data_IF_778771629907
#
_entry.id   IF_778771629907
#
_cell.length_a   1.000
_cell.length_b   1.000
_cell.length_c   1.000
_cell.angle_alpha   90.00
_cell.angle_beta   90.00
_cell.angle_gamma   90.00
#
_symmetry.space_group_name_H-M   'P 1'
#
loop_
_entity.id
_entity.type
_entity.pdbx_description
1 polymer ?
#
# COMPACT_ATOMS: atom_id res chain seq x y z
N UNK A 1 19.11 1.30 29.97
CA UNK A 1 17.79 1.97 29.11
C UNK A 1 18.30 3.17 28.86
N UNK A 2 18.35 3.74 27.65
CA UNK A 2 18.76 5.43 27.51
C UNK A 2 17.74 6.10 27.69
N UNK A 3 17.56 7.72 28.15
CA UNK A 3 16.48 8.45 28.47
C UNK A 3 15.85 8.58 27.52
N UNK A 4 16.04 8.39 26.43
CA UNK A 4 14.88 8.83 25.07
C UNK A 4 14.30 7.70 24.91
N UNK A 5 14.79 6.34 25.56
CA UNK A 5 13.20 4.87 25.21
C UNK A 5 12.14 5.28 26.01
N UNK A 6 12.58 6.16 27.24
CA UNK A 6 11.35 6.17 28.04
C UNK A 6 10.61 7.81 27.82
N UNK A 7 11.02 8.60 26.91
CA UNK A 7 9.88 9.61 26.41
C UNK A 7 8.63 9.05 25.73
N UNK A 8 8.77 8.06 24.81
CA UNK A 8 7.71 7.86 23.85
C UNK A 8 7.11 6.74 25.02
N UNK A 9 7.74 5.97 25.68
CA UNK A 9 7.18 4.72 26.62
C UNK A 9 6.07 5.50 27.58
N UNK A 10 6.89 6.59 27.99
CA UNK A 10 6.19 7.67 29.08
C UNK A 10 4.90 8.36 28.85
N UNK A 11 4.77 8.37 27.69
CA UNK A 11 3.44 9.62 26.94
C UNK A 11 2.71 8.79 26.16
N UNK A 12 2.73 7.76 26.14
CA UNK A 12 2.00 6.59 25.43
C UNK A 12 0.84 6.44 26.05
N UNK A 13 -0.23 6.52 25.17
CA UNK A 13 -1.74 5.98 25.38
C UNK A 13 -1.88 4.31 25.01
N UNK A 14 -1.32 3.23 25.80
CA UNK A 14 -1.01 1.98 25.31
C UNK A 14 -2.39 1.31 25.12
N UNK A 15 -3.34 1.45 25.91
CA UNK A 15 -4.87 1.29 25.20
C UNK A 15 -5.42 1.83 23.68
N UNK A 16 -4.54 2.32 23.16
CA UNK A 16 -4.87 3.15 21.86
C UNK A 16 -4.19 2.56 20.86
N UNK A 17 -3.04 2.23 21.23
CA UNK A 17 -1.83 1.71 20.64
C UNK A 17 -1.81 0.01 20.49
N UNK A 18 -2.67 -0.50 21.23
CA UNK A 18 -2.69 -1.41 21.15
C UNK A 18 -3.89 -2.59 20.80
N UNK A 19 -4.69 -1.55 19.96
CA UNK A 19 -5.74 -1.48 19.01
C UNK A 19 -5.38 -2.25 18.00
N UNK A 20 -5.75 -3.08 16.96
CA UNK A 20 -6.25 -3.45 15.82
C UNK A 20 -6.37 -2.26 14.65
N UNK A 21 -5.48 -1.78 13.73
CA UNK A 21 -5.92 -0.77 12.86
C UNK A 21 -6.77 -1.00 12.21
N UNK A 22 -7.51 0.07 11.40
CA UNK A 22 -8.59 0.02 10.69
C UNK A 22 -10.02 -0.36 11.41
N UNK A 23 -9.94 -0.57 12.89
CA UNK A 23 -10.77 -1.04 13.03
C UNK A 23 -10.96 -2.79 12.65
N UNK A 24 -9.95 -3.30 12.84
CA UNK A 24 -10.10 -4.90 12.60
C UNK A 24 -10.36 -5.14 11.24
N UNK A 25 -10.39 -4.22 10.19
CA UNK A 25 -10.43 -4.12 8.25
C UNK A 25 -9.61 -4.61 7.73
N UNK A 26 -9.32 -5.93 7.25
CA UNK A 26 -8.46 -6.26 6.40
C UNK A 26 -8.01 -5.72 4.99
N UNK A 27 -9.12 -5.23 4.30
CA UNK A 27 -9.38 -4.62 3.26
C UNK A 27 -8.79 -2.92 3.42
N UNK A 28 -8.91 -3.00 4.20
CA UNK A 28 -8.45 -1.33 4.40
C UNK A 28 -6.65 -1.35 4.99
N UNK A 29 -6.44 -2.41 5.73
CA UNK A 29 -4.77 -2.68 6.06
C UNK A 29 -4.43 -2.73 4.40
N UNK A 30 -4.61 -4.16 3.94
CA UNK A 30 -4.30 -4.01 2.51
C UNK A 30 -3.92 -3.29 1.77
N UNK A 31 -5.08 -1.93 1.43
CA UNK A 31 -4.71 -1.03 0.27
C UNK A 31 -3.78 -0.16 1.14
N UNK A 32 -4.00 -0.09 2.46
CA UNK A 32 -2.79 1.07 3.28
C UNK A 32 -1.69 0.45 2.78
N UNK A 33 -0.98 -1.15 3.05
CA UNK A 33 -0.06 -1.25 2.93
C UNK A 33 0.39 -1.49 1.50
N UNK A 34 -0.49 -1.14 0.33
CA UNK A 34 -0.24 -1.29 -0.97
C UNK A 34 -0.16 0.29 -1.46
N UNK A 35 -0.58 1.49 -0.60
CA UNK A 35 -0.31 2.81 -0.59
C UNK A 35 1.50 3.08 -0.50
N UNK A 36 1.61 2.15 0.95
CA UNK A 36 3.02 2.33 1.42
C UNK A 36 3.78 1.81 0.34
N UNK A 37 3.54 0.82 -0.42
CA UNK A 37 4.53 -0.05 -0.54
C UNK A 37 5.53 -1.08 -0.16
N UNK A 38 4.10 -1.66 0.89
CA UNK A 38 4.74 -2.27 2.27
C UNK A 38 4.01 -3.94 1.55
N UNK A 39 5.23 -4.55 1.13
CA UNK A 39 5.29 -6.37 0.32
C UNK A 39 4.37 -7.17 1.10
N UNK A 40 4.73 -7.51 2.26
CA UNK A 40 4.54 -8.65 3.36
C UNK A 40 4.46 -7.77 5.25
N UNK A 41 3.01 -7.69 5.38
CA UNK A 41 2.66 -7.29 6.97
C UNK A 41 2.99 -8.51 7.85
N UNK A 42 3.43 -8.54 8.81
CA UNK A 42 3.40 -8.70 10.29
C UNK A 42 2.83 -8.12 11.49
N UNK A 43 2.37 -8.98 12.43
CA UNK A 43 1.47 -8.36 13.47
C UNK A 43 2.18 -7.63 14.42
N UNK A 44 3.75 -7.71 14.55
CA UNK A 44 4.52 -6.71 15.20
C UNK A 44 4.58 -5.42 14.19
N UNK A 45 4.67 -5.61 12.55
CA UNK A 45 4.45 -4.44 11.93
C UNK A 45 3.18 -3.14 11.55
N UNK A 46 2.40 -4.13 12.07
CA UNK A 46 0.99 -3.26 11.95
C UNK A 46 0.89 -2.38 13.42
N UNK A 47 1.71 -2.88 14.72
CA UNK A 47 1.68 -2.64 15.91
C UNK A 47 2.50 -1.44 15.25
N UNK A 48 3.59 -1.41 14.50
CA UNK A 48 4.87 -0.12 14.61
C UNK A 48 3.91 0.78 13.54
N UNK A 49 3.18 0.58 12.98
CA UNK A 49 1.96 1.54 12.63
C UNK A 49 1.38 2.18 13.19
N UNK A 50 0.83 1.84 14.18
CA UNK A 50 0.27 2.80 15.64
C UNK A 50 1.07 3.47 16.39
N UNK A 51 2.21 2.50 16.78
CA UNK A 51 3.65 3.73 17.23
C UNK A 51 4.18 4.79 16.05
N UNK A 52 4.09 4.75 14.65
CA UNK A 52 4.25 5.69 14.05
C UNK A 52 3.35 6.67 14.15
N UNK A 53 2.15 6.36 13.99
CA UNK A 53 1.16 7.15 14.16
C UNK A 53 0.71 8.39 15.51
N UNK A 54 1.17 7.29 16.69
CA UNK A 54 0.96 8.30 17.64
C UNK A 54 2.50 9.13 17.37
N UNK A 55 3.39 8.91 17.63
CA UNK A 55 4.96 9.37 17.36
C UNK A 55 4.56 10.42 16.75
N UNK A 56 4.03 10.83 15.13
CA UNK A 56 3.51 11.67 14.51
C UNK A 56 2.93 12.71 15.40
N UNK A 57 1.80 12.56 16.29
CA UNK A 57 1.18 13.08 16.94
C UNK A 57 2.27 14.44 17.84
N UNK A 58 3.16 13.61 18.48
CA UNK A 58 3.87 14.29 19.16
C UNK A 58 5.20 14.61 18.46
N UNK A 59 4.89 14.93 16.82
CA UNK A 59 6.13 15.66 16.05
C UNK A 59 7.35 14.62 16.38
N UNK A 60 7.57 13.47 16.57
CA UNK A 60 8.40 12.49 16.61
C UNK A 60 8.98 11.83 15.54
N UNK A 61 10.25 12.32 14.96
CA UNK A 61 10.61 11.33 13.27
C UNK A 61 11.82 10.23 13.79
N UNK A 62 12.08 9.93 15.10
CA UNK A 62 13.04 9.02 15.91
C UNK A 62 12.98 7.65 15.31
N UNK A 63 13.29 7.58 14.41
CA UNK A 63 13.02 5.61 14.03
C UNK A 63 13.60 4.57 14.92
N UNK A 64 14.73 5.22 15.34
CA UNK A 64 15.37 4.02 16.46
C UNK A 64 14.50 3.95 17.98
N UNK A 65 13.78 4.89 18.03
CA UNK A 65 12.72 5.26 19.48
C UNK A 65 11.98 4.16 18.70
N UNK A 66 11.26 4.79 17.79
CA UNK A 66 10.03 3.83 16.87
C UNK A 66 10.65 2.60 17.31
N UNK A 67 11.04 1.81 16.47
CA UNK A 67 11.27 0.86 16.64
C UNK A 67 11.71 -0.16 18.10
N UNK A 68 12.37 0.67 18.80
CA UNK A 68 12.72 0.19 20.03
C UNK A 68 11.27 0.17 21.10
N UNK A 69 10.71 1.00 20.58
CA UNK A 69 9.52 0.95 21.39
C UNK A 69 8.21 0.25 21.35
N UNK A 70 7.99 -0.23 19.84
CA UNK A 70 7.46 -1.30 19.10
C UNK A 70 7.64 -2.35 19.82
N UNK A 71 9.22 -2.61 19.92
CA UNK A 71 9.94 -4.18 20.07
C UNK A 71 9.41 -3.95 21.55
N UNK A 72 9.38 -3.57 22.63
CA UNK A 72 9.49 -3.16 23.53
C UNK A 72 7.57 -3.91 24.11
N UNK A 73 6.54 -3.04 23.46
CA UNK A 73 5.00 -3.38 23.39
C UNK A 73 4.92 -4.99 23.08
N UNK A 74 5.34 -5.06 22.10
CA UNK A 74 5.19 -6.59 21.56
C UNK A 74 5.93 -7.26 22.03
N UNK A 75 6.91 -7.54 22.59
CA UNK A 75 7.82 -8.52 23.37
C UNK A 75 7.12 -9.01 24.86
N UNK A 76 6.80 -7.23 25.49
CA UNK A 76 6.25 -7.56 27.32
C UNK A 76 5.43 -6.92 27.45
N UNK A 77 3.92 -6.06 26.46
CA UNK A 77 3.07 -5.50 27.00
C UNK A 77 1.89 -6.23 25.88
N UNK A 78 1.78 -6.56 25.11
CA UNK A 78 1.24 -7.52 24.01
C UNK A 78 0.72 -9.00 24.61
N UNK A 79 -0.22 -9.22 25.33
CA UNK A 79 -0.90 -10.58 25.29
C UNK A 79 -0.36 -11.27 24.38
N UNK A 80 -0.52 -12.93 24.48
CA UNK A 80 -0.56 -13.74 23.48
C UNK A 80 -1.55 -13.45 22.54
N UNK A 81 -3.18 -13.54 23.15
CA UNK A 81 -3.99 -13.71 22.24
C UNK A 81 -3.77 -12.28 21.23
N UNK A 82 -3.59 -10.69 22.25
CA UNK A 82 -3.36 -10.01 20.99
C UNK A 82 -2.52 -9.97 20.01
N UNK A 83 -1.01 -10.49 20.45
CA UNK A 83 -0.42 -10.98 19.13
C UNK A 83 -0.85 -11.51 18.06
N UNK A 84 -1.64 -12.57 18.52
CA UNK A 84 -2.42 -13.47 17.58
C UNK A 84 -3.07 -12.89 16.79
N UNK A 85 -3.84 -12.08 17.26
CA UNK A 85 -5.22 -11.11 16.40
C UNK A 85 -4.19 -10.14 15.67
N UNK A 86 -3.65 -9.16 15.88
CA UNK A 86 -2.11 -8.96 14.83
C UNK A 86 -1.79 -9.51 13.93
N UNK A 87 -0.96 -10.63 14.13
CA UNK A 87 -0.92 -11.83 13.24
C UNK A 87 -2.09 -12.13 12.21
N UNK A 88 -3.47 -12.92 12.83
CA UNK A 88 -4.43 -12.96 11.80
C UNK A 88 -4.69 -11.74 10.99
N UNK A 89 -5.17 -10.29 11.51
CA UNK A 89 -5.44 -9.56 10.74
C UNK A 89 -4.43 -8.76 9.52
N UNK A 90 -2.86 -9.29 9.86
CA UNK A 90 -1.75 -8.75 8.84
C UNK A 90 -1.97 -10.33 7.87
N UNK A 91 -1.89 -12.10 8.25
CA UNK A 91 -2.18 -12.84 7.29
C UNK A 91 -3.33 -12.43 6.09
N UNK A 92 -4.77 -12.13 7.24
CA UNK A 92 -5.30 -11.75 6.22
C UNK A 92 -5.33 -10.71 5.11
N UNK A 93 -5.15 -9.75 5.56
CA UNK A 93 -4.44 -8.40 4.34
C UNK A 93 -3.29 -8.91 3.65
N UNK A 94 -2.41 -9.64 3.68
CA UNK A 94 -1.29 -10.81 3.24
C UNK A 94 -2.00 -11.28 1.68
N UNK A 95 -3.12 -12.46 2.37
CA UNK A 95 -3.70 -12.80 1.29
C UNK A 95 -4.64 -11.83 0.20
N UNK A 96 -5.39 -10.65 0.43
CA UNK A 96 -5.89 -10.09 -0.48
C UNK A 96 -4.97 -9.56 -1.45
N UNK A 97 -3.96 -9.09 -0.94
CA UNK A 97 -2.80 -8.35 -1.65
C UNK A 97 -2.49 -9.14 -2.50
N UNK A 98 -1.77 -10.76 -2.52
CA UNK A 98 -1.45 -11.76 -3.14
C UNK A 98 -2.53 -11.90 -4.29
N UNK A 99 -3.76 -11.85 -3.69
CA UNK A 99 -4.89 -12.22 -4.42
C UNK A 99 -4.80 -10.91 -5.71
N UNK A 100 -4.66 -9.86 -5.38
CA UNK A 100 -4.79 -8.81 -6.09
C UNK A 100 -3.34 -8.86 -7.36
N UNK A 101 -2.69 -9.03 -6.89
CA UNK A 101 -1.19 -9.21 -7.38
C UNK A 101 -1.56 -10.47 -8.58
N UNK A 102 -2.03 -11.46 -8.60
CA UNK A 102 -2.10 -12.63 -8.67
C UNK A 102 -3.37 -12.19 -9.96
N UNK A 103 -4.44 -11.41 -10.03
CA UNK A 103 -5.11 -10.93 -10.90
C UNK A 103 -4.56 -10.25 -12.01
N UNK A 104 -3.74 -9.09 -11.37
CA UNK A 104 -2.90 -8.01 -11.88
C UNK A 104 -2.12 -8.58 -13.09
N UNK A 105 -1.18 -9.79 -12.51
CA UNK A 105 -0.34 -10.41 -13.36
C UNK A 105 -1.64 -11.09 -14.29
N UNK A 106 -1.90 -11.93 -14.11
CA UNK A 106 -2.79 -12.61 -15.05
C UNK A 106 -3.79 -11.87 -16.21
N UNK A 107 -4.11 -10.67 -15.96
CA UNK A 107 -4.68 -9.25 -16.88
C UNK A 107 -3.02 -8.93 -17.80
N UNK A 108 -2.32 -8.52 -17.17
CA UNK A 108 -0.52 -8.34 -17.83
C UNK A 108 -0.37 -9.40 -18.74
N UNK A 109 -0.55 -10.44 -18.42
CA UNK A 109 -0.19 -11.62 -19.24
C UNK A 109 -1.27 -11.73 -20.59
N UNK A 110 -2.61 -12.00 -20.15
CA UNK A 110 -3.78 -11.63 -20.68
C UNK A 110 -3.47 -10.61 -22.25
N UNK A 111 -3.20 -9.32 -22.17
CA UNK A 111 -3.36 -8.11 -22.66
C UNK A 111 -1.52 -8.44 -23.52
N UNK A 112 -0.58 -9.09 -22.58
CA UNK A 112 0.53 -8.96 -23.63
C UNK A 112 0.32 -10.44 -24.93
N UNK A 113 -1.10 -10.84 -24.64
CA UNK A 113 -1.05 -11.94 -25.89
C UNK A 113 -2.17 -11.70 -26.58
N UNK A 114 -2.47 -10.11 -26.39
CA UNK A 114 -3.70 -9.58 -27.53
C UNK A 114 -2.57 -9.76 -28.70
N UNK A 115 -3.02 -10.08 -29.87
CA UNK A 115 -2.50 -9.41 -31.11
C UNK A 115 -2.53 -8.15 -31.39
N UNK A 116 -2.06 -7.55 -32.52
CA UNK A 116 -2.32 -5.97 -33.26
C UNK A 116 -3.97 -6.46 -33.73
N UNK A 117 -4.90 -5.19 -33.56
CA UNK A 117 -5.91 -5.13 -34.12
C UNK A 117 -5.81 -4.42 -35.48
N UNK A 118 -5.97 -5.80 -36.40
CA UNK A 118 -6.10 -5.50 -38.10
C UNK A 118 -7.05 -4.34 -38.30
N UNK A 119 -6.84 -3.13 -38.80
CA UNK A 119 -8.03 -2.58 -39.45
C UNK A 119 -7.41 -2.02 -40.55
N UNK A 120 -8.08 -1.64 -42.09
CA UNK A 120 -7.95 -1.10 -42.64
C UNK A 120 -7.57 0.61 -42.93
N UNK A 121 -7.71 1.13 -42.09
CA UNK A 121 -7.83 2.51 -41.52
C UNK A 121 -6.66 2.50 -40.55
N UNK A 122 -5.55 3.56 -41.29
CA UNK A 122 -4.58 3.34 -40.33
C UNK A 122 -4.42 4.67 -39.19
N UNK A 123 -5.85 5.28 -39.19
CA UNK A 123 -5.44 6.38 -37.87
C UNK A 123 -6.28 5.26 -36.81
N UNK A 124 -7.30 4.21 -37.17
CA UNK A 124 -8.22 3.38 -36.04
C UNK A 124 -7.11 2.49 -35.91
N UNK A 125 -5.67 1.82 -36.76
CA UNK A 125 -4.35 0.94 -36.51
C UNK A 125 -3.93 1.91 -35.41
N UNK A 126 -3.63 2.97 -35.48
CA UNK A 126 -2.82 3.70 -34.39
C UNK A 126 -3.41 3.95 -32.66
N UNK A 127 -4.83 3.89 -33.04
CA UNK A 127 -5.73 3.84 -32.23
C UNK A 127 -6.27 3.12 -31.48
N UNK A 128 -6.25 1.64 -31.62
CA UNK A 128 -6.54 0.30 -31.25
C UNK A 128 -4.65 -0.10 -30.82
N UNK A 129 -3.64 -0.24 -31.45
CA UNK A 129 -2.64 -0.86 -31.15
C UNK A 129 -1.38 -0.17 -30.56
N UNK A 130 -1.52 1.54 -30.46
CA UNK A 130 -0.86 2.05 -29.81
C UNK A 130 -0.02 3.04 -31.20
N UNK A 131 0.54 4.01 -30.97
CA UNK A 131 1.63 4.51 -31.60
C UNK A 131 3.10 4.13 -31.24
N UNK A 132 3.77 3.03 -32.03
CA UNK A 132 5.24 3.31 -31.76
C UNK A 132 6.03 4.28 -31.67
N UNK A 133 6.58 4.94 -30.05
CA UNK A 133 7.27 5.77 -30.06
C UNK A 133 8.43 5.61 -29.72
N UNK A 134 9.38 5.15 -30.93
CA UNK A 134 10.72 4.79 -31.07
C UNK A 134 11.02 6.64 -31.67
N UNK A 135 11.25 7.48 -30.43
CA UNK A 135 11.75 9.02 -30.55
C UNK A 135 12.38 9.34 -29.26
N UNK A 136 13.66 9.58 -29.62
CA UNK A 136 14.64 9.70 -28.06
C UNK A 136 14.30 11.24 -28.05
N UNK A 137 13.45 10.77 -26.91
CA UNK A 137 13.32 12.76 -25.87
C UNK A 137 11.43 12.73 -25.32
N UNK A 138 11.75 12.17 -24.42
CA UNK A 138 10.43 12.53 -23.47
C UNK A 138 9.31 12.39 -23.19
N UNK A 139 9.07 11.84 -22.27
CA UNK A 139 7.48 12.30 -21.49
C UNK A 139 6.27 12.75 -21.84
N UNK A 140 6.54 14.05 -22.56
CA UNK A 140 5.68 15.18 -22.55
C UNK A 140 4.05 15.32 -23.56
N UNK A 141 4.29 14.33 -23.86
CA UNK A 141 2.73 14.76 -24.78
C UNK A 141 1.71 12.95 -24.29
N UNK A 142 1.50 12.84 -23.89
CA UNK A 142 0.78 11.48 -23.41
C UNK A 142 -0.57 11.97 -22.69
N UNK A 143 -0.94 12.97 -22.84
CA UNK A 143 -2.46 13.26 -23.22
C UNK A 143 -3.46 13.67 -24.19
N UNK A 144 -4.44 13.03 -24.99
CA UNK A 144 -5.39 13.53 -25.59
C UNK A 144 -6.06 14.61 -25.08
N UNK A 145 -6.11 15.75 -25.74
CA UNK A 145 -7.12 16.91 -24.67
C UNK A 145 -8.44 16.85 -25.35
N UNK A 146 -9.29 16.21 -24.58
CA UNK A 146 -10.33 15.54 -25.02
C UNK A 146 -11.05 16.69 -25.21
N UNK A 147 -11.91 16.98 -26.23
CA UNK A 147 -13.00 18.37 -26.80
C UNK A 147 -13.98 17.25 -27.03
N UNK A 148 -14.93 17.07 -26.27
CA UNK A 148 -16.33 16.36 -26.94
C UNK A 148 -16.92 17.68 -27.51
N UNK A 149 -17.44 16.95 -29.11
CA UNK A 149 -18.17 18.39 -30.01
C UNK A 149 -18.93 17.30 -30.37
N UNK A 150 -20.23 17.18 -29.37
CA UNK A 150 -21.71 16.00 -29.83
C UNK A 150 -22.47 16.46 -30.95
N UNK A 151 -21.91 16.45 -32.18
CA UNK A 151 -23.39 16.75 -32.77
C UNK A 151 -23.15 15.77 -33.84
N UNK A 152 -24.36 14.90 -33.86
CA UNK A 152 -25.11 13.74 -35.36
C UNK A 152 -25.55 14.56 -35.59
N UNK A 153 -25.61 14.26 -37.45
CA UNK A 153 -27.53 14.78 -38.06
C UNK A 153 -28.00 13.80 -37.85
#
# INVERSE_FOLDING_TARGET
MSDNQNYLLNRMDYDSICKLPCDNNPLMVAAQARNRNIRVLTGAGLLRQNVEEFAQTLQMNDRTMINSTTKYIWSLYLTPSQKEEFEDLANKANDINLKIMQINSDNINRISRLTPQVTDDPIMSNFYNGADFQVDGGFESLFPAGHGSTSFP
#
